data_IF_386464743561
#
_entry.id   IF_386464743561
#
_cell.length_a   1.000
_cell.length_b   1.000
_cell.length_c   1.000
_cell.angle_alpha   90.00
_cell.angle_beta   90.00
_cell.angle_gamma   90.00
#
_symmetry.space_group_name_H-M   'P 1'
#
loop_
_entity.id
_entity.type
_entity.pdbx_description
1 polymer ?
#
# COMPACT_ATOMS: atom_id res chain seq x y z
N UNK A 1 21.35 -12.93 -11.76
CA UNK A 1 19.95 -13.62 -11.51
C UNK A 1 19.22 -13.80 -12.69
N UNK A 2 19.14 -14.81 -13.48
CA UNK A 2 18.29 -15.00 -14.25
C UNK A 2 16.79 -15.03 -14.60
N UNK A 3 16.22 -13.92 -15.06
CA UNK A 3 14.59 -13.91 -15.05
C UNK A 3 14.31 -15.04 -16.30
N UNK A 4 14.17 -15.87 -15.84
CA UNK A 4 13.17 -17.15 -15.85
C UNK A 4 11.47 -16.17 -15.93
N UNK A 5 11.71 -16.05 -17.45
CA UNK A 5 10.39 -14.83 -17.70
C UNK A 5 9.26 -16.17 -17.69
N UNK A 6 9.02 -17.21 -16.93
CA UNK A 6 7.66 -17.39 -16.73
C UNK A 6 6.25 -16.79 -17.00
N UNK A 7 5.93 -16.69 -18.23
CA UNK A 7 4.60 -15.73 -18.11
C UNK A 7 3.65 -16.52 -17.35
N UNK A 8 2.83 -15.62 -16.10
CA UNK A 8 2.34 -15.76 -15.26
C UNK A 8 0.77 -16.36 -15.94
N UNK A 9 -0.09 -17.13 -15.30
CA UNK A 9 -1.23 -17.80 -16.34
C UNK A 9 -2.06 -17.59 -16.17
N UNK A 10 -3.70 -18.24 -16.51
CA UNK A 10 -4.90 -17.93 -15.24
C UNK A 10 -4.74 -18.85 -14.18
N UNK A 11 -4.30 -20.14 -13.85
CA UNK A 11 -4.20 -20.79 -13.22
C UNK A 11 -2.68 -20.44 -12.33
N UNK A 12 -1.88 -19.23 -12.28
CA UNK A 12 -1.57 -18.58 -11.26
C UNK A 12 -2.20 -17.37 -10.23
N UNK A 13 -3.53 -16.94 -10.74
CA UNK A 13 -4.34 -16.31 -10.05
C UNK A 13 -5.45 -16.64 -9.30
N UNK A 14 -6.22 -18.01 -10.59
CA UNK A 14 -7.01 -18.81 -10.31
C UNK A 14 -7.19 -19.71 -8.83
N UNK A 15 -6.11 -19.91 -8.16
CA UNK A 15 -5.90 -21.01 -7.28
C UNK A 15 -6.68 -20.77 -5.89
N UNK A 16 -6.77 -21.77 -4.99
CA UNK A 16 -7.78 -21.38 -3.50
C UNK A 16 -6.82 -20.30 -3.12
N UNK A 17 -5.15 -20.48 -3.06
CA UNK A 17 -5.14 -19.54 -2.22
C UNK A 17 -4.77 -18.21 -2.00
N UNK A 18 -5.06 -17.50 -3.35
CA UNK A 18 -5.07 -16.61 -4.22
C UNK A 18 -6.66 -16.05 -4.05
N UNK A 19 -7.51 -17.09 -4.58
CA UNK A 19 -9.15 -16.22 -4.59
C UNK A 19 -9.33 -16.30 -3.16
N UNK A 20 -9.06 -16.88 -1.76
CA UNK A 20 -9.01 -17.03 -0.06
C UNK A 20 -8.05 -15.81 0.81
N UNK A 21 -7.21 -15.16 -0.28
CA UNK A 21 -6.39 -14.51 0.08
C UNK A 21 -6.72 -13.55 1.18
N UNK A 22 -6.44 -13.30 2.82
CA UNK A 22 -6.53 -12.27 3.18
C UNK A 22 -5.98 -10.43 3.64
N UNK A 23 -6.42 -9.61 3.51
CA UNK A 23 -6.05 -8.49 3.83
C UNK A 23 -6.91 -7.82 4.93
N UNK A 24 -6.73 -7.25 5.47
CA UNK A 24 -5.52 -7.78 6.21
C UNK A 24 -5.06 -9.34 6.89
N UNK A 25 -3.54 -9.90 6.92
CA UNK A 25 -3.81 -10.94 7.42
C UNK A 25 -3.30 -10.72 8.62
N UNK A 26 -3.78 -11.60 9.84
CA UNK A 26 -3.40 -11.74 11.10
C UNK A 26 -2.26 -11.55 11.73
N UNK A 27 -1.25 -12.57 10.95
CA UNK A 27 0.12 -12.41 11.34
C UNK A 27 0.80 -11.38 10.36
N UNK A 28 0.86 -11.54 9.54
CA UNK A 28 1.34 -10.34 8.36
C UNK A 28 1.35 -8.86 8.35
N UNK A 29 -0.14 -8.48 8.80
CA UNK A 29 -1.01 -7.51 8.32
C UNK A 29 -0.99 -7.17 6.98
N UNK A 30 -1.05 -5.91 6.89
CA UNK A 30 -1.80 -5.22 5.18
C UNK A 30 -0.74 -5.43 4.72
N UNK A 31 -1.16 -6.02 3.16
CA UNK A 31 -0.32 -5.46 1.79
C UNK A 31 -0.61 -4.38 1.03
N UNK A 32 -1.94 -4.39 1.13
CA UNK A 32 -2.22 -2.89 0.45
C UNK A 32 -3.90 -2.29 1.40
N UNK A 33 -4.07 -1.20 0.16
CA UNK A 33 -5.02 -0.47 0.54
C UNK A 33 -6.38 -0.94 0.50
N UNK A 34 -7.77 -0.48 1.08
CA UNK A 34 -7.30 0.79 2.38
C UNK A 34 -6.72 0.36 3.62
N UNK A 35 -5.39 1.09 4.07
CA UNK A 35 -5.01 0.73 5.30
C UNK A 35 -5.32 2.40 6.16
N UNK A 36 -6.25 1.78 7.69
CA UNK A 36 -6.28 2.85 8.38
C UNK A 36 -5.08 3.67 8.77
N UNK A 37 -5.56 4.63 9.18
CA UNK A 37 -4.18 5.72 9.98
C UNK A 37 -5.30 5.68 11.28
N UNK A 38 -5.12 5.34 12.22
CA UNK A 38 -5.66 5.25 13.28
C UNK A 38 -5.76 6.45 14.45
N UNK A 39 -4.41 7.03 14.24
CA UNK A 39 -4.22 8.11 14.98
C UNK A 39 -3.14 9.15 14.13
N UNK A 40 -4.06 9.77 13.34
CA UNK A 40 -4.02 10.99 12.36
C UNK A 40 -3.86 12.01 13.39
N UNK A 41 -2.38 13.29 13.06
CA UNK A 41 -1.53 13.37 13.84
C UNK A 41 -0.76 13.98 15.01
N UNK A 42 -1.07 12.31 15.43
CA UNK A 42 0.17 11.80 16.29
C UNK A 42 1.76 11.71 15.85
N UNK A 43 2.61 12.68 16.79
CA UNK A 43 4.49 12.62 16.48
C UNK A 43 4.62 12.16 17.59
N UNK A 44 6.01 11.60 17.71
CA UNK A 44 6.73 11.84 18.67
C UNK A 44 7.23 12.75 19.32
N UNK A 45 7.73 12.54 20.82
CA UNK A 45 7.76 13.74 21.78
C UNK A 45 8.71 14.80 21.04
N UNK A 46 9.77 13.62 20.89
CA UNK A 46 11.23 14.70 20.22
C UNK A 46 11.00 14.82 19.23
N UNK A 47 10.21 14.67 18.25
CA UNK A 47 9.41 15.49 16.73
C UNK A 47 8.71 17.03 17.46
N UNK A 48 7.81 17.12 18.19
CA UNK A 48 7.12 17.81 18.65
C UNK A 48 8.07 18.66 19.36
N UNK A 49 8.63 18.53 20.47
CA UNK A 49 9.67 19.30 21.20
C UNK A 49 10.70 20.09 20.02
N UNK A 50 11.17 19.39 19.31
CA UNK A 50 11.68 20.10 18.13
C UNK A 50 10.74 21.31 17.15
N UNK A 51 9.74 20.59 17.09
CA UNK A 51 8.75 21.82 16.00
C UNK A 51 8.81 22.94 16.98
N UNK A 52 8.68 22.44 18.62
CA UNK A 52 8.25 24.05 19.12
C UNK A 52 9.54 24.80 19.37
N UNK A 53 10.37 24.56 19.32
CA UNK A 53 11.65 25.16 19.22
C UNK A 53 12.26 25.69 18.14
N UNK A 54 12.17 25.24 16.80
CA UNK A 54 12.50 25.85 15.49
C UNK A 54 11.46 25.92 14.57
N UNK A 55 10.13 26.15 14.88
CA UNK A 55 9.30 25.88 13.90
C UNK A 55 8.85 25.09 13.06
N UNK A 56 9.65 24.24 12.77
CA UNK A 56 9.63 23.30 11.85
C UNK A 56 9.67 21.87 11.65
N UNK A 57 9.01 20.84 11.31
CA UNK A 57 8.88 19.65 11.41
C UNK A 57 10.26 18.94 10.53
N UNK A 58 11.53 18.93 11.61
CA UNK A 58 12.39 17.87 10.70
C UNK A 58 12.50 16.22 10.83
N UNK A 59 13.06 15.86 10.07
CA UNK A 59 12.84 14.71 9.40
C UNK A 59 12.77 13.28 11.10
N UNK A 60 11.51 12.84 10.84
CA UNK A 60 11.37 11.39 11.91
C UNK A 60 12.35 10.56 11.28
N UNK A 61 13.35 10.08 12.43
CA UNK A 61 13.82 8.89 12.60
C UNK A 61 13.52 7.78 12.68
N UNK A 62 14.01 6.47 12.53
CA UNK A 62 13.38 5.19 13.70
C UNK A 62 13.04 5.20 14.75
N UNK A 63 14.17 6.01 15.36
CA UNK A 63 14.42 5.93 16.82
C UNK A 63 12.96 6.99 17.70
N UNK A 64 12.98 7.91 16.92
CA UNK A 64 12.06 9.06 17.03
C UNK A 64 10.71 8.17 17.66
N UNK A 65 10.66 7.14 16.83
CA UNK A 65 9.46 6.76 16.60
C UNK A 65 9.20 5.59 18.07
N UNK A 66 10.44 4.82 17.97
CA UNK A 66 10.29 3.93 18.90
C UNK A 66 10.35 4.97 20.38
N UNK A 67 11.05 5.95 20.52
CA UNK A 67 10.94 6.47 22.07
C UNK A 67 9.92 7.15 22.07
N UNK A 68 9.27 7.75 21.38
CA UNK A 68 7.90 8.23 20.98
C UNK A 68 6.71 7.12 21.94
N UNK A 69 6.52 5.89 20.89
CA UNK A 69 5.99 4.73 21.81
C UNK A 69 6.25 4.23 23.06
N UNK A 70 7.48 4.71 23.47
CA UNK A 70 7.40 4.75 24.75
C UNK A 70 7.12 5.54 25.82
N UNK A 71 7.44 6.82 25.56
CA UNK A 71 6.98 8.63 25.94
C UNK A 71 6.07 8.72 25.72
N UNK A 72 5.15 8.96 24.73
CA UNK A 72 4.01 9.51 24.06
C UNK A 72 3.41 8.95 23.13
N UNK A 73 2.98 7.26 24.06
CA UNK A 73 2.70 6.46 22.92
C UNK A 73 0.90 6.88 22.18
N UNK A 74 0.73 6.41 20.86
CA UNK A 74 -0.50 6.85 20.18
C UNK A 74 -1.67 6.38 21.26
N UNK A 75 -2.92 6.83 21.00
CA UNK A 75 -4.03 6.44 21.53
C UNK A 75 -5.20 5.01 21.05
N UNK A 76 -4.64 4.93 19.85
CA UNK A 76 -4.83 3.35 19.25
C UNK A 76 -4.26 3.08 18.41
N UNK A 77 -4.09 1.25 18.96
CA UNK A 77 -2.91 0.59 18.30
C UNK A 77 -2.60 0.86 16.32
N UNK A 78 -1.44 1.46 16.16
CA UNK A 78 -0.49 1.27 15.10
C UNK A 78 -1.00 -0.23 14.26
N UNK A 79 -0.99 0.19 13.02
CA UNK A 79 -1.12 -1.14 11.75
C UNK A 79 -0.07 -1.73 11.54
N UNK A 80 -0.19 -2.81 11.35
CA UNK A 80 1.23 -3.76 11.14
C UNK A 80 0.68 -3.89 9.32
N UNK A 81 2.21 -3.44 8.51
CA UNK A 81 2.73 -3.93 7.48
C UNK A 81 2.84 -5.29 7.25
N UNK A 82 2.73 -5.67 6.49
CA UNK A 82 3.10 -6.96 5.09
C UNK A 82 4.23 -5.89 4.45
N UNK A 83 5.92 -6.84 4.96
CA UNK A 83 6.97 -6.58 3.75
C UNK A 83 6.67 -6.52 2.58
N UNK A 84 5.92 -7.79 1.51
CA UNK A 84 5.57 -7.77 0.69
C UNK A 84 4.37 -7.24 0.41
N UNK A 85 4.59 -5.93 -0.15
CA UNK A 85 3.60 -5.12 -0.85
C UNK A 85 4.00 -4.41 -2.39
N UNK A 86 2.59 -3.47 -2.30
CA UNK A 86 2.73 -2.84 -3.63
C UNK A 86 3.83 -1.55 -3.67
N UNK A 87 4.47 -0.91 -3.08
CA UNK A 87 5.34 -0.40 -2.77
C UNK A 87 4.88 1.34 -3.16
N UNK A 88 3.38 1.34 -3.18
CA UNK A 88 2.19 2.54 -3.04
C UNK A 88 1.74 2.35 -1.59
N UNK A 89 1.81 3.51 -0.77
CA UNK A 89 1.75 4.52 0.01
C UNK A 89 -0.45 4.24 -0.15
N UNK A 90 -0.55 3.16 0.74
CA UNK A 90 -1.91 2.86 0.53
C UNK A 90 -2.80 3.22 1.89
N UNK A 91 -1.94 4.41 2.82
CA UNK A 91 -2.60 5.03 4.06
C UNK A 91 -3.66 5.67 3.85
N UNK A 92 -5.29 5.74 4.46
CA UNK A 92 -5.90 6.67 4.68
C UNK A 92 -5.70 7.86 5.18
N UNK A 93 -6.65 8.79 3.93
CA UNK A 93 -5.88 10.38 4.80
C UNK A 93 -7.58 10.51 4.76
N UNK A 94 -8.31 10.71 4.06
CA UNK A 94 -9.72 10.48 4.25
C UNK A 94 -10.69 9.37 4.08
N UNK A 95 -11.50 8.92 4.44
CA UNK A 95 -12.08 7.39 3.38
C UNK A 95 -13.35 8.21 2.55
N UNK A 96 -13.04 7.88 1.52
CA UNK A 96 -12.23 6.48 1.16
C UNK A 96 -10.91 7.05 0.18
N UNK A 97 -10.39 7.99 0.53
CA UNK A 97 -9.10 8.84 -0.30
C UNK A 97 -8.05 8.09 0.40
N UNK A 98 -7.15 7.53 -0.23
CA UNK A 98 -5.74 6.72 0.31
C UNK A 98 -4.71 7.98 -0.24
N UNK A 99 -3.22 7.69 0.44
CA UNK A 99 -2.03 8.76 -0.18
C UNK A 99 -1.84 8.32 -1.57
N UNK A 100 -1.60 7.16 -1.90
CA UNK A 100 -0.84 6.95 -3.35
C UNK A 100 0.32 7.40 -4.16
N UNK A 101 1.54 7.69 -3.18
CA UNK A 101 2.94 7.47 -3.29
C UNK A 101 3.26 6.60 -3.44
N UNK A 102 4.17 6.60 -4.57
CA UNK A 102 4.67 5.36 -5.08
C UNK A 102 6.32 5.77 -5.14
N UNK A 103 6.76 4.29 -5.12
CA UNK A 103 8.00 4.19 -4.13
C UNK A 103 8.76 3.05 -4.73
N UNK A 104 10.18 3.38 -5.55
CA UNK A 104 11.51 2.31 -6.11
C UNK A 104 11.70 1.31 -4.85
N UNK A 105 11.51 1.01 -3.38
CA UNK A 105 12.14 0.80 -2.70
C UNK A 105 11.03 0.70 -1.36
N UNK A 106 11.48 -0.57 -0.33
CA UNK A 106 11.10 -0.25 0.78
C UNK A 106 11.35 0.48 2.47
N UNK A 107 12.89 1.11 1.81
CA UNK A 107 13.41 1.98 2.08
C UNK A 107 12.61 3.42 2.45
N UNK A 108 12.33 3.82 1.03
CA UNK A 108 11.91 4.92 0.39
C UNK A 108 10.23 4.83 1.49
N UNK A 109 9.81 3.97 0.89
CA UNK A 109 8.19 3.78 1.29
C UNK A 109 8.43 3.69 2.86
N UNK A 110 9.03 2.77 3.77
CA UNK A 110 9.50 3.28 5.15
C UNK A 110 9.61 4.48 6.04
N UNK A 111 10.68 5.41 5.29
CA UNK A 111 11.20 6.72 5.17
C UNK A 111 9.38 7.55 5.13
N UNK A 112 8.72 7.73 3.95
CA UNK A 112 7.79 8.38 3.91
C UNK A 112 6.73 7.73 4.81
N UNK A 113 6.55 6.57 5.08
CA UNK A 113 5.29 6.60 5.98
C UNK A 113 6.00 7.23 7.65
N UNK A 114 7.14 6.63 8.31
CA UNK A 114 7.44 7.74 9.44
C UNK A 114 7.09 9.09 9.40
N UNK A 115 7.34 9.67 7.76
CA UNK A 115 7.24 10.93 8.32
C UNK A 115 6.30 11.69 7.95
N UNK A 116 5.26 10.75 6.69
CA UNK A 116 4.02 11.74 6.39
C UNK A 116 2.67 11.47 7.36
N UNK A 117 3.07 9.58 7.88
CA UNK A 117 1.95 8.95 8.23
C UNK A 117 2.64 8.38 10.04
N UNK A 118 3.28 9.00 10.88
CA UNK A 118 3.66 8.67 11.81
C UNK A 118 3.01 7.86 12.88
N UNK A 119 1.99 7.86 13.30
CA UNK A 119 0.51 7.44 13.92
C UNK A 119 -0.15 6.46 13.60
N UNK A 120 0.27 5.98 11.84
CA UNK A 120 -0.50 5.25 11.43
C UNK A 120 0.05 3.53 11.57
N UNK A 121 1.22 3.68 10.97
CA UNK A 121 2.09 1.86 11.12
C UNK A 121 3.34 1.85 12.21
N UNK A 122 2.92 0.65 12.30
CA UNK A 122 4.19 0.14 13.28
C UNK A 122 5.60 0.41 12.31
N UNK A 123 6.70 0.64 12.96
CA UNK A 123 7.91 0.47 12.20
C UNK A 123 7.98 -0.77 11.74
N UNK A 124 8.46 -1.00 10.41
CA UNK A 124 8.46 -2.20 9.63
C UNK A 124 9.83 -2.51 9.66
N UNK A 125 10.32 -3.91 10.54
CA UNK A 125 11.47 -4.04 10.99
C UNK A 125 12.56 -4.13 10.32
N UNK A 126 13.81 -4.16 10.17
CA UNK A 126 14.58 -4.85 8.90
C UNK A 126 14.99 -6.16 9.12
N UNK A 127 14.16 -7.06 9.65
CA UNK A 127 14.27 -8.48 9.68
C UNK A 127 14.27 -9.13 8.20
N UNK A 128 14.42 -10.02 7.82
CA UNK A 128 13.99 -10.59 6.64
C UNK A 128 12.50 -10.91 6.26
N UNK A 129 12.51 -11.30 5.39
CA UNK A 129 10.95 -11.47 5.02
C UNK A 129 10.63 -12.72 5.44
N UNK A 130 9.44 -13.15 5.99
CA UNK A 130 9.28 -14.46 6.69
C UNK A 130 8.83 -15.47 5.37
N UNK A 131 8.63 -16.22 4.99
CA UNK A 131 7.82 -17.18 3.78
C UNK A 131 6.20 -16.66 3.87
N UNK A 132 5.74 -16.73 5.11
CA UNK A 132 4.61 -16.11 5.33
C UNK A 132 3.99 -14.60 4.82
N UNK A 133 5.31 -13.63 5.26
CA UNK A 133 5.12 -12.22 4.43
C UNK A 133 5.13 -12.58 3.02
N UNK A 134 5.96 -13.21 2.74
CA UNK A 134 5.94 -13.69 0.73
C UNK A 134 4.87 -13.92 0.49
N UNK A 135 4.17 -15.15 1.04
CA UNK A 135 3.35 -16.16 0.24
C UNK A 135 2.05 -15.01 0.80
N UNK A 136 1.66 -14.68 1.47
CA UNK A 136 0.50 -13.81 2.34
C UNK A 136 0.73 -12.84 1.10
N UNK A 137 1.68 -11.37 0.94
CA UNK A 137 1.91 -10.86 0.19
C UNK A 137 1.32 -10.72 -1.47
N UNK A 138 2.38 -11.84 -1.95
CA UNK A 138 2.11 -12.21 -3.32
C UNK A 138 0.70 -12.97 -3.81
N UNK A 139 -0.15 -13.62 -2.77
CA UNK A 139 -1.33 -13.91 -3.71
C UNK A 139 -2.38 -12.92 -2.76
N UNK A 140 -2.16 -11.73 -1.76
CA UNK A 140 -3.08 -10.86 -1.40
C UNK A 140 -2.70 -9.73 -2.61
N UNK A 141 -1.70 -9.48 -3.52
CA UNK A 141 -1.57 -8.24 -4.59
C UNK A 141 -1.92 -8.98 -5.80
N UNK A 142 -2.08 -10.42 -5.41
CA UNK A 142 -2.80 -10.94 -7.18
C UNK A 142 -4.01 -11.09 -6.79
N UNK A 143 -4.82 -11.14 -5.87
CA UNK A 143 -6.10 -10.71 -5.57
C UNK A 143 -6.82 -9.79 -5.63
N UNK A 144 -5.86 -8.83 -5.41
CA UNK A 144 -6.36 -7.17 -5.35
C UNK A 144 -6.21 -6.35 -6.67
N UNK A 145 -5.18 -7.04 -7.62
CA UNK A 145 -5.42 -6.39 -9.18
C UNK A 145 -6.36 -7.23 -9.90
N UNK A 146 -6.73 -8.85 -9.89
CA UNK A 146 -7.87 -9.46 -10.55
C UNK A 146 -8.71 -8.89 -9.88
N UNK A 147 -9.15 -8.96 -8.67
CA UNK A 147 -10.50 -8.24 -8.01
C UNK A 147 -11.11 -6.90 -8.45
N UNK A 148 -10.12 -5.96 -8.78
CA UNK A 148 -10.42 -4.66 -9.13
C UNK A 148 -9.91 -3.39 -7.93
N UNK A 149 -9.81 -3.86 -6.96
CA UNK A 149 -8.82 -2.98 -5.62
C UNK A 149 -8.13 -2.48 -5.87
N UNK A 150 -7.03 -2.56 -6.61
CA UNK A 150 -6.04 -1.84 -7.85
C UNK A 150 -6.66 -0.72 -8.28
N UNK A 151 -7.37 -1.37 -9.30
CA UNK A 151 -7.65 -0.54 -10.55
C UNK A 151 -8.76 1.08 -9.92
N UNK A 152 -9.65 0.08 -8.99
CA UNK A 152 -10.81 1.05 -8.38
C UNK A 152 -10.19 1.62 -6.98
N UNK A 153 -9.56 1.86 -6.71
CA UNK A 153 -8.83 2.30 -5.58
C UNK A 153 -8.79 3.90 -5.86
N UNK A 154 -9.22 4.43 -4.67
CA UNK A 154 -9.05 6.24 -5.01
C UNK A 154 -8.16 6.83 -4.51
N UNK A 155 -6.61 7.92 -4.95
CA UNK A 155 -5.70 7.76 -4.45
C UNK A 155 -5.80 9.62 -4.37
N UNK A 156 -5.09 9.72 -3.88
CA UNK A 156 -4.69 11.50 -3.40
C UNK A 156 -3.62 12.22 -4.42
N UNK A 157 -2.72 10.99 -4.61
CA UNK A 157 -1.66 11.10 -5.30
C UNK A 157 -1.68 9.88 -6.32
N UNK A 158 -2.41 10.24 -7.29
CA UNK A 158 -2.46 9.28 -8.25
C UNK A 158 -1.28 8.03 -8.75
N UNK A 159 -1.22 7.36 -8.43
CA UNK A 159 0.08 6.32 -8.65
C UNK A 159 0.53 6.17 -10.53
N UNK A 160 -0.74 6.14 -10.78
CA UNK A 160 -0.53 5.44 -12.53
C UNK A 160 -0.44 3.80 -12.81
N UNK A 161 0.07 3.42 -13.20
CA UNK A 161 0.73 2.39 -13.46
C UNK A 161 1.56 1.57 -12.17
N UNK A 162 1.42 2.17 -11.16
CA UNK A 162 2.12 1.61 -10.41
C UNK A 162 3.57 2.15 -10.24
N UNK A 163 4.25 1.66 -9.00
CA UNK A 163 5.90 1.66 -9.02
C UNK A 163 6.57 0.56 -10.47
N UNK A 164 7.69 0.72 -10.82
CA UNK A 164 8.26 0.10 -11.92
C UNK A 164 8.81 -1.37 -11.05
N UNK A 165 9.06 -0.89 -9.45
CA UNK A 165 9.83 -2.03 -8.93
C UNK A 165 8.67 -3.38 -7.89
N UNK A 166 7.87 -2.80 -8.38
CA UNK A 166 6.40 -3.48 -7.89
C UNK A 166 5.98 -4.44 -8.77
N UNK A 167 5.53 -5.31 -8.42
CA UNK A 167 4.48 -6.37 -8.88
C UNK A 167 3.60 -6.34 -9.41
N UNK A 168 3.06 -5.37 -9.31
CA UNK A 168 1.25 -4.90 -9.74
C UNK A 168 1.10 -4.50 -11.19
N UNK A 169 2.39 -4.15 -11.86
CA UNK A 169 2.50 -3.92 -12.85
C UNK A 169 2.52 -5.00 -13.74
N UNK A 170 3.72 -5.94 -13.62
CA UNK A 170 3.60 -7.51 -13.95
C UNK A 170 2.13 -8.47 -14.27
N UNK A 171 1.46 -8.25 -12.99
CA UNK A 171 0.17 -8.72 -12.74
C UNK A 171 -0.68 -8.47 -13.20
N UNK A 172 -1.03 -7.25 -13.44
CA UNK A 172 -1.81 -6.15 -14.66
C UNK A 172 -1.57 -6.59 -15.89
N UNK A 173 -0.10 -6.48 -16.21
CA UNK A 173 -0.01 -6.88 -18.04
C UNK A 173 0.07 -8.11 -18.25
N UNK A 174 0.01 -9.25 -17.30
CA UNK A 174 -0.49 -10.99 -17.34
C UNK A 174 -1.64 -10.60 -17.20
N UNK A 175 -2.59 -10.54 -16.53
CA UNK A 175 -4.08 -10.08 -16.07
C UNK A 175 -4.64 -10.24 -17.82
N UNK A 176 -4.27 -8.78 -18.74
CA UNK A 176 -4.72 -8.11 -19.81
C UNK A 176 -4.50 -8.93 -20.67
N UNK A 177 -3.01 -9.97 -20.58
CA UNK A 177 -2.74 -10.70 -22.19
C UNK A 177 -3.43 -11.46 -21.70
N UNK A 178 -4.03 -12.73 -20.24
CA UNK A 178 -5.04 -13.62 -20.74
C UNK A 178 -6.47 -13.47 -20.31
N UNK A 179 -6.97 -11.83 -20.36
CA UNK A 179 -8.40 -11.42 -20.85
C UNK A 179 -8.35 -11.48 -22.29
N UNK A 180 -7.32 -11.15 -23.20
CA UNK A 180 -7.56 -11.34 -24.83
C UNK A 180 -7.27 -13.04 -24.97
N UNK A 181 -6.66 -13.54 -24.19
CA UNK A 181 -6.38 -15.00 -25.08
C UNK A 181 -7.60 -16.03 -24.32
N UNK A 182 -8.45 -15.94 -23.25
CA UNK A 182 -9.54 -16.07 -22.83
C UNK A 182 -10.78 -15.13 -22.96
N UNK A 183 -11.84 -15.81 -23.46
CA UNK A 183 -12.54 -14.43 -23.16
C UNK A 183 -14.06 -15.22 -22.20
N UNK A 184 -13.43 -16.91 -21.38
CA UNK A 184 -14.73 -16.49 -20.37
C UNK A 184 -13.86 -15.91 -18.96
N UNK A 185 -12.13 -15.80 -18.83
CA UNK A 185 -11.65 -15.00 -18.04
C UNK A 185 -11.95 -13.49 -18.07
N UNK A 186 -12.19 -12.90 -19.70
CA UNK A 186 -12.23 -11.67 -20.15
C UNK A 186 -13.88 -11.28 -19.46
N UNK A 187 -14.53 -12.03 -19.82
CA UNK A 187 -16.61 -11.99 -19.27
C UNK A 187 -16.40 -11.75 -17.45
N UNK A 188 -15.31 -12.99 -17.09
CA UNK A 188 -15.70 -12.80 -15.36
C UNK A 188 -14.76 -11.77 -15.11
N UNK A 189 -13.78 -11.51 -14.95
CA UNK A 189 -13.07 -9.93 -14.65
C UNK A 189 -12.66 -8.95 -14.83
N UNK A 190 -12.85 -8.70 -16.55
CA UNK A 190 -13.03 -7.54 -17.24
C UNK A 190 -11.76 -8.00 -18.24
N UNK A 191 -11.42 -6.88 -18.57
CA UNK A 191 -10.54 -6.63 -19.76
C UNK A 191 -8.93 -5.64 -19.35
N UNK A 192 -9.66 -4.70 -18.56
CA UNK A 192 -8.60 -3.72 -18.27
C UNK A 192 -8.47 -3.46 -16.32
N UNK A 193 -6.97 -4.39 -16.82
CA UNK A 193 -6.51 -4.32 -15.00
C UNK A 193 -5.52 -3.27 -14.73
N UNK A 194 -4.91 -2.33 -15.91
CA UNK A 194 -3.96 -1.53 -15.34
C UNK A 194 -5.42 0.04 -14.95
N UNK A 195 -4.53 0.44 -13.75
CA UNK A 195 -4.83 1.86 -13.26
C UNK A 195 -5.75 2.71 -14.37
N UNK A 196 -6.85 3.26 -14.88
CA UNK A 196 -6.73 4.57 -15.72
C UNK A 196 -5.84 5.27 -15.16
N UNK A 197 -5.84 6.08 -16.68
CA UNK A 197 -5.19 7.37 -16.20
C UNK A 197 -6.36 8.26 -15.63
N UNK A 198 -5.91 8.88 -14.46
CA UNK A 198 -6.19 9.95 -13.52
C UNK A 198 -5.60 11.06 -12.82
N UNK A 199 -6.12 11.88 -12.97
CA UNK A 199 -5.55 12.82 -12.29
C UNK A 199 -4.99 13.24 -10.93
N UNK A 200 -4.16 13.16 -10.20
CA UNK A 200 -4.55 13.65 -8.48
C UNK A 200 -5.48 14.51 -7.98
N UNK A 201 -5.92 14.22 -6.98
CA UNK A 201 -6.99 15.11 -6.98
C UNK A 201 -6.80 16.49 -5.94
N UNK A 202 -6.99 17.38 -6.40
CA UNK A 202 -6.96 18.93 -5.56
C UNK A 202 -8.02 19.17 -4.73
N UNK A 203 -7.93 19.97 -3.67
CA UNK A 203 -9.05 20.29 -3.34
C UNK A 203 -10.33 20.69 -2.86
N UNK A 204 -10.66 20.78 -3.74
CA UNK A 204 -11.85 20.74 -4.45
C UNK A 204 -12.66 19.58 -5.06
N UNK A 205 -11.58 18.48 -5.04
CA UNK A 205 -12.07 17.65 -5.82
C UNK A 205 -12.39 16.61 -4.55
N UNK A 206 -12.04 16.65 -2.83
CA UNK A 206 -11.82 16.27 -2.19
C UNK A 206 -13.21 16.63 -1.38
N UNK A 207 -13.31 17.97 -1.66
CA UNK A 207 -14.83 18.74 -1.65
C UNK A 207 -15.84 18.14 -1.46
N UNK A 208 -16.08 18.18 -2.99
CA UNK A 208 -17.16 17.42 -3.57
C UNK A 208 -17.20 15.94 -3.63
N UNK A 209 -16.44 15.28 -3.60
CA UNK A 209 -16.31 13.68 -3.21
C UNK A 209 -17.08 13.60 -1.37
N UNK A 210 -16.38 14.56 -0.45
CA UNK A 210 -16.96 14.65 0.67
C UNK A 210 -18.55 15.34 0.93
N UNK A 211 -18.99 15.68 -0.15
CA UNK A 211 -20.25 16.02 -0.30
C UNK A 211 -20.48 17.55 0.75
N UNK A 212 -19.24 18.04 0.42
CA UNK A 212 -19.31 19.55 1.00
C UNK A 212 -19.26 20.72 0.12
#
# INVERSE_FOLDING_TARGET
METLDLSLTRADFETPEVLNACNPDFLTGYVHGPIPNNNPGWLPLAVIDRVLQSGRVSLIKASDITDGLARNPPANPLVTLNKENGLVCDIAIYDPIMCGMSFNTQAQLRKHLRNVHPGATANITSRPKSTADISNGINSLKLWVLSGGWRDAIYMYEPGRGPEKSVIGRYCDALERISREDLDFAHKYGTQFHRRPCRSLSASDIEELLGK
#
